data_IF_661207112913
#
_entry.id   IF_661207112913
#
_cell.length_a   1.000
_cell.length_b   1.000
_cell.length_c   1.000
_cell.angle_alpha   90.00
_cell.angle_beta   90.00
_cell.angle_gamma   90.00
#
_symmetry.space_group_name_H-M   'P 1'
#
loop_
_entity.id
_entity.type
_entity.pdbx_description
1 polymer ?
#
# COMPACT_ATOMS: atom_id res chain seq x y z
N UNK A 1 6.55 -28.88 12.99
CA UNK A 1 5.76 -28.55 11.75
C UNK A 1 5.16 -26.92 12.57
N UNK A 2 6.76 -25.97 12.70
CA UNK A 2 6.26 -24.94 13.21
C UNK A 2 7.49 -23.95 13.60
N UNK A 3 8.54 -24.15 11.92
CA UNK A 3 9.70 -23.15 11.94
C UNK A 3 9.80 -21.96 10.41
N UNK A 4 8.63 -22.40 9.77
CA UNK A 4 8.57 -21.29 8.77
C UNK A 4 7.83 -20.15 8.29
N UNK A 5 7.52 -19.87 9.48
CA UNK A 5 6.67 -18.14 9.55
C UNK A 5 7.39 -17.45 9.89
N UNK A 6 7.36 -16.24 8.86
CA UNK A 6 7.74 -14.77 9.73
C UNK A 6 9.12 -14.07 8.73
N UNK A 7 10.11 -14.46 8.30
CA UNK A 7 11.09 -13.91 7.84
C UNK A 7 11.34 -12.29 7.50
N UNK A 8 9.72 -12.18 6.31
CA UNK A 8 9.95 -11.20 5.18
C UNK A 8 8.83 -10.44 5.21
N UNK A 9 8.34 -10.35 6.44
CA UNK A 9 6.91 -8.82 6.38
C UNK A 9 7.14 -7.91 6.96
N UNK A 10 6.92 -6.97 5.95
CA UNK A 10 6.94 -5.57 6.94
C UNK A 10 6.20 -5.50 8.12
N UNK A 11 6.98 -4.49 9.43
CA UNK A 11 6.38 -4.87 10.63
C UNK A 11 6.06 -3.27 10.46
N UNK A 12 4.89 -3.25 11.83
CA UNK A 12 4.52 -2.03 11.94
C UNK A 12 5.48 -0.73 12.77
N UNK A 13 5.85 0.55 12.76
CA UNK A 13 7.16 0.94 13.15
C UNK A 13 8.00 0.95 12.21
N UNK A 14 8.04 -0.33 11.44
CA UNK A 14 9.66 -0.02 10.72
C UNK A 14 9.79 0.65 9.56
N UNK A 15 11.02 1.00 8.76
CA UNK A 15 10.34 1.43 7.66
C UNK A 15 9.87 0.64 6.56
N UNK A 16 9.48 0.87 5.49
CA UNK A 16 8.50 0.38 4.51
C UNK A 16 9.40 0.11 3.54
N UNK A 17 9.34 -1.63 3.28
CA UNK A 17 10.65 -1.53 1.70
C UNK A 17 10.38 -1.05 1.01
N UNK A 18 11.25 -0.89 0.76
CA UNK A 18 11.71 0.27 -0.49
C UNK A 18 10.98 -0.68 -2.17
N UNK A 19 10.71 -0.14 -2.62
CA UNK A 19 10.67 -0.21 -4.23
C UNK A 19 10.91 0.76 -5.41
N UNK A 20 11.12 0.20 -6.34
CA UNK A 20 11.15 0.99 -8.03
C UNK A 20 10.44 -0.09 -8.68
N UNK A 21 9.42 0.56 -9.53
CA UNK A 21 8.78 0.17 -10.65
C UNK A 21 8.36 1.32 -11.49
N UNK A 22 7.66 0.75 -12.48
CA UNK A 22 7.11 1.24 -13.79
C UNK A 22 5.75 1.17 -13.68
N UNK A 23 5.19 2.52 -13.33
CA UNK A 23 3.80 3.00 -12.97
C UNK A 23 2.96 3.59 -14.44
N UNK A 24 1.72 3.21 -14.58
CA UNK A 24 1.25 4.07 -15.76
C UNK A 24 0.21 5.26 -14.69
N UNK A 25 0.35 6.48 -15.15
CA UNK A 25 -0.35 7.81 -14.79
C UNK A 25 -0.81 8.40 -16.11
N UNK A 26 -2.15 8.59 -15.98
CA UNK A 26 -3.02 9.59 -17.42
C UNK A 26 -2.07 9.02 -18.85
N UNK A 27 -2.18 7.55 -18.93
CA UNK A 27 -1.87 6.66 -19.73
C UNK A 27 -0.29 6.57 -20.41
N UNK A 28 0.74 7.63 -19.50
CA UNK A 28 1.96 7.53 -19.51
C UNK A 28 2.65 6.59 -18.69
N UNK A 29 3.70 5.54 -18.85
CA UNK A 29 4.08 4.74 -18.35
C UNK A 29 5.34 6.10 -17.86
N UNK A 30 4.96 5.74 -16.39
CA UNK A 30 6.66 6.41 -15.54
C UNK A 30 7.10 5.50 -14.56
N UNK A 31 8.06 5.95 -14.19
CA UNK A 31 9.39 4.83 -13.33
C UNK A 31 9.24 5.94 -12.05
N UNK A 32 8.39 4.92 -10.75
CA UNK A 32 8.07 5.46 -9.37
C UNK A 32 8.54 4.57 -8.64
N UNK A 33 9.07 5.14 -7.58
CA UNK A 33 10.05 4.53 -6.67
C UNK A 33 9.33 5.72 -5.15
N UNK A 34 9.30 4.33 -4.12
CA UNK A 34 9.04 4.53 -2.57
C UNK A 34 9.41 6.28 -2.04
N UNK A 35 10.42 6.63 -2.33
CA UNK A 35 11.43 7.63 -2.02
C UNK A 35 10.99 8.57 -2.84
N UNK A 36 10.16 8.83 -3.96
CA UNK A 36 9.17 9.81 -4.65
C UNK A 36 8.04 9.99 -3.67
N UNK A 37 7.58 9.40 -2.82
CA UNK A 37 6.61 10.03 -2.10
C UNK A 37 7.24 10.11 -0.28
N UNK A 38 8.12 10.95 -0.20
CA UNK A 38 8.51 11.61 0.82
C UNK A 38 8.20 12.68 1.06
N UNK A 39 8.00 13.17 2.48
CA UNK A 39 7.06 14.37 3.12
C UNK A 39 6.01 14.13 2.44
N UNK A 40 5.07 12.71 1.84
CA UNK A 40 3.68 12.95 1.99
C UNK A 40 2.82 11.20 2.51
N UNK A 41 1.64 11.12 3.14
CA UNK A 41 1.26 9.84 3.23
C UNK A 41 1.08 9.16 2.18
N UNK A 42 1.80 7.95 2.21
CA UNK A 42 1.26 7.42 0.92
C UNK A 42 0.61 5.93 1.32
N UNK A 43 -0.66 5.75 0.73
CA UNK A 43 -1.88 4.15 0.87
C UNK A 43 -1.25 3.22 -0.49
N UNK A 44 -0.34 2.39 -0.10
CA UNK A 44 -0.28 1.35 -0.51
C UNK A 44 -1.00 0.64 -1.05
N UNK A 45 -1.45 -0.01 -2.10
CA UNK A 45 -2.84 -0.81 -2.07
C UNK A 45 -2.67 -1.84 -2.72
N UNK A 46 -2.17 -3.25 -2.58
CA UNK A 46 -1.98 -4.55 -3.51
C UNK A 46 -3.68 -5.43 -3.85
N UNK A 47 -4.34 -5.79 -4.78
CA UNK A 47 -5.35 -6.47 -5.50
C UNK A 47 -4.59 -7.72 -5.95
N UNK A 48 -5.94 -8.25 -6.02
CA UNK A 48 -5.08 -9.82 -7.18
C UNK A 48 -5.99 -9.27 -8.32
N UNK A 49 -5.44 -10.64 -9.42
CA UNK A 49 -5.78 -10.03 -10.34
C UNK A 49 -7.25 -9.68 -11.44
N UNK A 50 -8.30 -10.02 -10.17
CA UNK A 50 -9.41 -10.10 -10.82
C UNK A 50 -10.03 -8.55 -9.82
N UNK A 51 -10.32 -7.26 -10.75
CA UNK A 51 -11.11 -6.24 -10.51
C UNK A 51 -11.80 -6.38 -11.70
N UNK A 52 -12.09 -7.49 -12.07
CA UNK A 52 -12.67 -7.61 -13.86
C UNK A 52 -13.83 -8.67 -13.77
N UNK A 53 -14.65 -8.97 -12.22
CA UNK A 53 -15.92 -9.76 -12.73
C UNK A 53 -17.07 -8.72 -12.24
N UNK A 54 -17.07 -7.51 -12.19
CA UNK A 54 -17.94 -6.29 -12.49
C UNK A 54 -18.98 -6.70 -13.62
N UNK A 55 -20.05 -6.50 -14.09
CA UNK A 55 -19.87 -6.07 -15.60
C UNK A 55 -20.24 -4.84 -15.80
N UNK A 56 -18.76 -4.44 -16.04
CA UNK A 56 -17.98 -3.47 -16.28
C UNK A 56 -17.61 -3.60 -18.04
N UNK A 57 -18.57 -4.96 -18.50
CA UNK A 57 -17.39 -5.07 -19.79
C UNK A 57 -17.74 -4.12 -20.69
N UNK A 58 -18.26 -2.59 -20.55
CA UNK A 58 -18.26 -1.38 -21.36
C UNK A 58 -16.91 -0.41 -21.31
N UNK A 59 -16.56 -0.03 -20.13
CA UNK A 59 -15.83 0.52 -19.51
C UNK A 59 -15.13 0.45 -18.48
N UNK A 60 -13.63 0.56 -19.05
CA UNK A 60 -12.62 0.38 -18.22
C UNK A 60 -12.22 0.77 -16.63
N UNK A 61 -11.13 1.04 -16.35
CA UNK A 61 -11.00 1.55 -14.84
C UNK A 61 -11.17 3.06 -15.17
N UNK A 62 -11.47 3.57 -15.95
CA UNK A 62 -11.75 5.10 -16.41
C UNK A 62 -10.54 5.85 -16.36
N UNK A 63 -10.49 7.12 -15.95
CA UNK A 63 -9.47 7.93 -15.74
C UNK A 63 -8.78 7.75 -14.04
N UNK A 64 -7.65 7.48 -14.20
CA UNK A 64 -7.25 7.10 -12.56
C UNK A 64 -6.51 8.37 -11.86
N UNK A 65 -6.90 8.99 -11.15
CA UNK A 65 -5.84 10.14 -10.93
C UNK A 65 -4.21 9.51 -9.73
N UNK A 66 -4.55 8.19 -10.02
CA UNK A 66 -3.29 7.42 -8.75
C UNK A 66 -2.18 6.87 -9.77
N UNK A 67 -1.48 6.22 -9.93
CA UNK A 67 -0.23 5.21 -10.07
C UNK A 67 -0.91 4.18 -10.29
N UNK A 68 -1.23 3.68 -11.32
CA UNK A 68 -1.17 2.02 -11.16
C UNK A 68 -0.18 1.14 -11.82
N UNK A 69 0.69 0.38 -11.04
CA UNK A 69 2.03 -0.42 -11.39
C UNK A 69 1.65 -2.01 -11.55
N UNK A 70 2.20 -2.46 -12.54
CA UNK A 70 2.06 -4.15 -12.42
C UNK A 70 3.31 -4.56 -11.84
N UNK A 71 3.23 -5.79 -11.08
CA UNK A 71 4.16 -6.83 -10.62
C UNK A 71 4.22 -7.87 -11.42
N UNK A 72 4.74 -7.64 -12.78
CA UNK A 72 4.34 -9.36 -13.12
C UNK A 72 5.39 -10.41 -12.95
N UNK A 73 6.76 -10.13 -11.88
CA UNK A 73 7.44 -10.58 -11.59
C UNK A 73 7.56 -11.39 -9.35
N UNK A 74 6.22 -10.70 -9.56
CA UNK A 74 5.71 -10.74 -7.87
C UNK A 74 6.73 -10.05 -7.08
N UNK A 75 7.68 -9.55 -7.52
CA UNK A 75 8.95 -8.86 -6.33
C UNK A 75 8.49 -8.10 -5.32
N UNK A 76 7.51 -7.10 -5.66
CA UNK A 76 6.97 -6.01 -4.96
C UNK A 76 5.79 -6.80 -3.84
N UNK A 77 4.74 -7.75 -4.36
CA UNK A 77 4.16 -8.51 -3.54
C UNK A 77 5.09 -9.27 -2.38
N UNK A 78 5.56 -10.15 -3.14
CA UNK A 78 7.02 -10.91 -1.61
C UNK A 78 7.32 -10.21 -0.66
N UNK A 79 8.00 -8.98 -1.46
CA UNK A 79 8.55 -8.07 0.05
C UNK A 79 7.50 -7.48 0.63
N UNK A 80 6.16 -7.34 0.02
CA UNK A 80 5.33 -6.82 1.41
C UNK A 80 4.72 -8.11 2.09
N UNK A 81 4.68 -9.37 1.75
CA UNK A 81 4.61 -10.49 2.04
C UNK A 81 2.99 -10.86 2.25
N UNK A 82 2.45 -10.18 0.92
CA UNK A 82 1.19 -10.48 0.56
C UNK A 82 1.10 -11.19 -0.56
N UNK A 83 2.19 -11.88 -1.50
CA UNK A 83 2.27 -12.69 -2.56
C UNK A 83 1.77 -14.52 -2.13
N UNK A 84 0.97 -15.34 -2.54
CA UNK A 84 0.55 -16.46 -1.85
C UNK A 84 1.02 -17.37 -3.15
N UNK A 85 2.57 -18.01 -2.91
CA UNK A 85 2.98 -18.82 -4.03
C UNK A 85 2.17 -20.00 -4.17
N UNK A 86 1.45 -20.51 -3.49
CA UNK A 86 0.61 -21.56 -3.97
C UNK A 86 -0.52 -21.22 -4.98
N UNK A 87 -1.25 -20.35 -5.02
CA UNK A 87 -2.45 -19.75 -5.29
C UNK A 87 -2.27 -19.12 -6.37
N UNK A 88 -0.67 -18.38 -6.56
CA UNK A 88 -0.05 -17.84 -7.72
C UNK A 88 -0.72 -16.22 -7.95
N UNK A 89 -1.14 -15.56 -6.92
CA UNK A 89 -1.84 -14.32 -6.40
C UNK A 89 -1.19 -13.70 -5.63
N UNK A 90 -1.28 -12.28 -5.50
CA UNK A 90 -1.80 -11.47 -4.15
C UNK A 90 -2.65 -11.28 -3.17
N UNK A 91 -2.82 -11.73 -2.02
CA UNK A 91 -4.12 -10.87 -1.67
C UNK A 91 -4.30 -9.58 -1.54
N UNK A 92 -5.42 -9.33 -1.26
CA UNK A 92 -5.87 -7.70 -1.28
C UNK A 92 -5.27 -7.15 0.24
N UNK A 93 -4.90 -5.90 0.35
CA UNK A 93 -3.40 -5.47 1.40
C UNK A 93 -3.87 -3.40 1.32
N UNK A 94 -3.72 -3.13 2.17
CA UNK A 94 -3.38 -1.77 2.29
C UNK A 94 -2.24 -1.64 3.15
N UNK A 95 -1.24 -0.82 2.72
CA UNK A 95 -0.33 -0.52 3.72
C UNK A 95 -0.07 1.19 3.58
N UNK A 96 -0.02 1.75 4.94
CA UNK A 96 -0.33 3.29 5.29
C UNK A 96 0.80 3.51 5.67
N UNK A 97 1.97 3.95 4.72
CA UNK A 97 3.32 4.75 4.93
C UNK A 97 3.03 6.10 5.53
N UNK A 98 3.85 6.44 6.27
CA UNK A 98 3.80 8.18 6.71
C UNK A 98 4.45 8.84 5.76
N UNK A 99 4.96 10.41 6.00
CA UNK A 99 5.69 11.13 4.97
C UNK A 99 7.27 10.72 5.48
N UNK A 100 7.82 9.91 6.68
CA UNK A 100 8.96 9.66 7.03
C UNK A 100 9.50 8.06 6.52
N UNK A 101 8.56 7.84 5.64
CA UNK A 101 8.23 6.18 4.69
C UNK A 101 8.44 5.24 5.96
N UNK A 102 7.75 5.41 7.02
CA UNK A 102 7.55 4.19 8.10
C UNK A 102 6.68 3.94 8.21
N UNK A 103 5.93 2.63 7.93
CA UNK A 103 4.66 1.58 7.92
C UNK A 103 4.32 1.94 9.09
N UNK A 104 2.62 3.08 9.28
CA UNK A 104 1.85 3.17 10.02
C UNK A 104 1.08 1.85 10.54
N UNK A 105 0.48 1.49 9.19
CA UNK A 105 -0.96 0.72 9.76
C UNK A 105 -0.35 -0.63 8.30
N UNK A 106 -1.16 -1.94 8.51
CA UNK A 106 -0.94 -2.60 7.33
C UNK A 106 -2.65 -3.31 7.49
N UNK A 107 -3.47 -3.50 6.76
CA UNK A 107 -4.49 -4.56 6.84
C UNK A 107 -4.50 -5.53 5.64
N UNK A 108 -4.41 -6.64 6.09
CA UNK A 108 -4.29 -7.84 4.61
C UNK A 108 -5.71 -8.78 5.13
N UNK A 109 -6.18 -8.84 3.75
CA UNK A 109 -7.94 -9.05 3.73
C UNK A 109 -7.31 -10.67 2.67
N UNK A 110 -8.40 -11.57 2.85
CA UNK A 110 -8.96 -12.36 2.41
C UNK A 110 -9.13 -12.37 0.71
N UNK A 111 -8.87 -12.93 -0.75
CA UNK A 111 -9.56 -12.45 -1.75
C UNK A 111 -10.98 -12.47 -1.63
N UNK A 112 -11.81 -12.64 -1.32
CA UNK A 112 -13.37 -12.30 -1.06
C UNK A 112 -13.67 -11.20 -0.01
N UNK A 113 -13.19 -10.68 0.67
CA UNK A 113 -13.21 -9.24 1.75
C UNK A 113 -12.66 -8.34 1.37
N UNK A 114 -13.20 -7.01 1.21
CA UNK A 114 -13.05 -6.04 0.12
C UNK A 114 -11.93 -4.96 1.65
N UNK A 115 -11.31 -4.03 1.09
CA UNK A 115 -10.81 -3.22 2.26
C UNK A 115 -11.92 -1.81 1.98
N UNK A 116 -11.86 -1.48 3.00
CA UNK A 116 -12.67 -0.32 3.24
C UNK A 116 -12.46 1.33 3.01
N UNK A 117 -12.77 1.54 2.22
CA UNK A 117 -12.05 3.16 1.97
C UNK A 117 -11.81 4.17 2.93
N UNK A 118 -13.20 4.10 3.68
CA UNK A 118 -13.82 4.67 4.49
C UNK A 118 -12.66 4.84 5.98
N UNK A 119 -12.18 2.81 6.49
CA UNK A 119 -11.60 3.33 7.42
C UNK A 119 -9.96 3.50 7.00
N UNK A 120 -9.72 3.45 5.91
CA UNK A 120 -8.33 3.41 5.54
C UNK A 120 -8.06 5.14 5.80
N UNK A 121 -9.42 6.25 4.84
CA UNK A 121 -9.36 7.78 5.06
C UNK A 121 -9.34 8.15 6.90
N UNK A 122 -10.09 7.31 7.62
CA UNK A 122 -10.06 7.76 9.06
C UNK A 122 -8.72 7.35 10.01
N UNK A 123 -8.16 6.21 9.26
CA UNK A 123 -7.16 6.18 9.82
C UNK A 123 -5.96 7.17 9.17
N UNK A 124 -5.69 7.51 8.23
CA UNK A 124 -4.67 8.55 7.97
C UNK A 124 -4.92 9.77 8.22
N UNK A 125 -6.47 10.15 8.66
CA UNK A 125 -6.71 11.36 9.12
C UNK A 125 -6.21 11.48 10.48
N UNK A 126 -6.17 10.45 11.25
CA UNK A 126 -6.01 10.01 12.56
C UNK A 126 -4.69 10.40 12.79
N UNK A 127 -3.76 9.53 12.10
CA UNK A 127 -2.64 9.73 12.18
C UNK A 127 -1.78 11.16 11.69
N UNK A 128 -2.76 11.96 10.94
CA UNK A 128 -2.24 13.15 10.63
C UNK A 128 -2.26 14.27 11.71
N UNK A 129 -3.93 13.49 12.71
CA UNK A 129 -3.70 14.55 13.87
C UNK A 129 -2.47 13.93 14.77
N UNK A 130 -2.61 13.00 15.38
CA UNK A 130 -1.44 12.58 15.76
C UNK A 130 -0.05 13.24 15.75
N UNK A 131 0.54 13.16 14.74
CA UNK A 131 2.00 13.69 13.73
C UNK A 131 1.65 15.24 13.85
N UNK A 132 0.55 16.19 13.95
CA UNK A 132 0.76 17.43 14.33
C UNK A 132 0.67 17.95 15.82
N UNK A 133 -0.39 17.38 16.77
CA UNK A 133 -0.07 17.22 18.22
C UNK A 133 1.05 17.09 18.57
N UNK A 134 2.02 15.92 18.28
CA UNK A 134 3.13 15.66 18.59
C UNK A 134 4.25 16.80 18.69
N UNK A 135 4.21 17.36 17.11
CA UNK A 135 4.96 18.55 16.90
C UNK A 135 4.66 20.23 17.47
N UNK A 136 3.44 20.31 17.61
CA UNK A 136 2.79 21.11 18.61
C UNK A 136 3.49 20.97 19.89
N UNK A 137 3.50 19.92 20.39
CA UNK A 137 3.80 19.49 22.19
C UNK A 137 5.39 19.74 22.12
N UNK A 138 6.27 19.40 21.21
CA UNK A 138 7.51 19.45 20.97
C UNK A 138 8.13 21.01 20.60
N UNK A 139 7.51 21.89 20.10
CA UNK A 139 7.46 23.44 20.01
C UNK A 139 7.06 24.34 21.18
N UNK A 140 6.60 23.69 22.02
CA UNK A 140 5.74 24.45 23.54
C UNK A 140 6.79 23.84 24.65
N UNK A 141 7.80 22.62 23.95
CA UNK A 141 9.14 22.20 25.41
C UNK A 141 10.63 22.93 25.09
N UNK A 142 10.29 23.63 23.67
CA UNK A 142 11.65 24.13 23.46
C UNK A 142 11.58 25.64 24.02
#
# INVERSE_FOLDING_TARGET
>A
LSTLKSKNRPSVGEPAPNFSTVAVVDERIVNVKLTDYRGSYLVLFFYPRDLIQSPRCENGLGKLDFPLFADPVHIISKMYGVYQEEQGFCLRAIFIIDNNGILRQMCINDIHVHCSVDETFRTVQALQFVNTCEKENEHRLK
#
